data_IF_455329581313
#
_entry.id   IF_455329581313
#
_cell.length_a   1.000
_cell.length_b   1.000
_cell.length_c   1.000
_cell.angle_alpha   90.00
_cell.angle_beta   90.00
_cell.angle_gamma   90.00
#
_symmetry.space_group_name_H-M   'P 1'
#
loop_
_entity.id
_entity.type
_entity.pdbx_description
1 polymer ?
#
# COMPACT_ATOMS: atom_id res chain seq x y z
N UNK A 1 -6.14 36.03 -0.15
CA UNK A 1 -5.53 34.51 -0.80
C UNK A 1 -6.55 33.98 -0.26
N UNK A 2 -7.51 33.43 -1.02
CA UNK A 2 -8.97 32.77 -0.84
C UNK A 2 -8.02 31.16 -0.09
N UNK A 3 -8.79 31.18 1.18
CA UNK A 3 -8.01 29.76 1.94
C UNK A 3 -9.03 29.03 1.09
N UNK A 4 -9.17 28.15 0.45
CA UNK A 4 -9.75 27.02 -0.22
C UNK A 4 -9.85 25.98 0.81
N UNK A 5 -11.18 25.71 1.13
CA UNK A 5 -11.70 25.03 1.83
C UNK A 5 -11.34 23.59 1.78
N UNK A 6 -10.21 23.16 2.22
CA UNK A 6 -9.74 21.11 1.89
C UNK A 6 -10.97 20.84 2.53
N UNK A 7 -11.39 19.72 1.76
CA UNK A 7 -12.54 18.76 2.02
C UNK A 7 -12.24 17.99 3.30
N UNK A 8 -12.20 18.18 4.30
CA UNK A 8 -12.35 17.34 5.41
C UNK A 8 -12.54 16.01 5.23
N UNK A 9 -11.46 15.07 5.68
CA UNK A 9 -11.35 13.33 5.29
C UNK A 9 -12.00 13.09 6.50
N UNK A 10 -13.45 12.41 6.84
CA UNK A 10 -13.55 11.56 7.55
C UNK A 10 -12.83 10.21 8.23
N UNK A 11 -13.01 10.39 9.45
CA UNK A 11 -11.67 8.96 10.14
C UNK A 11 -11.89 7.86 9.25
N UNK A 12 -13.33 7.78 9.03
CA UNK A 12 -13.60 6.17 8.24
C UNK A 12 -12.77 6.53 6.58
N UNK A 13 -12.66 7.42 6.21
CA UNK A 13 -12.21 7.84 4.85
C UNK A 13 -11.01 7.73 5.13
N UNK A 14 -10.31 8.65 6.00
CA UNK A 14 -8.69 7.63 6.05
C UNK A 14 -8.77 6.91 6.68
N UNK A 15 -8.98 5.81 7.71
CA UNK A 15 -8.58 4.27 7.63
C UNK A 15 -9.37 3.46 6.35
N UNK A 16 -9.94 3.67 5.18
CA UNK A 16 -10.29 3.01 4.28
C UNK A 16 -8.67 3.76 3.36
N UNK A 17 -8.11 4.99 3.17
CA UNK A 17 -7.07 5.17 2.77
C UNK A 17 -6.08 4.30 3.52
N UNK A 18 -5.94 4.32 4.60
CA UNK A 18 -4.80 4.00 5.09
C UNK A 18 -4.70 2.34 4.54
N UNK A 19 -5.70 1.69 4.80
CA UNK A 19 -6.03 0.39 4.39
C UNK A 19 -5.66 -0.19 3.23
N UNK A 20 -6.30 0.53 1.99
CA UNK A 20 -5.67 0.75 1.13
C UNK A 20 -4.00 1.11 0.54
N UNK A 21 -3.54 2.22 0.94
CA UNK A 21 -2.58 2.47 0.71
C UNK A 21 -1.19 1.25 0.92
N UNK A 22 -1.35 1.07 2.40
CA UNK A 22 -0.58 -0.14 3.55
C UNK A 22 -1.00 -1.36 2.76
N UNK A 23 -2.16 -1.81 2.67
CA UNK A 23 -2.51 -3.27 3.05
C UNK A 23 -3.05 -3.56 1.72
N UNK A 24 -1.72 -3.65 0.47
CA UNK A 24 -2.08 -4.64 -0.79
C UNK A 24 -2.42 -6.09 -0.69
N UNK A 25 -3.52 -6.31 -0.95
CA UNK A 25 -4.02 -8.04 -0.99
C UNK A 25 -2.33 -8.66 -2.09
N UNK A 26 -1.88 -7.85 -2.91
CA UNK A 26 -1.20 -8.94 -3.80
C UNK A 26 0.01 -9.26 -3.12
N UNK A 27 0.71 -8.17 -1.96
CA UNK A 27 1.53 -8.41 -0.84
C UNK A 27 1.39 -9.48 -0.59
N UNK A 28 -0.22 -9.89 0.87
CA UNK A 28 -0.43 -10.91 1.15
C UNK A 28 -0.19 -11.94 0.86
N UNK A 29 -1.16 -12.20 -0.82
CA UNK A 29 -1.06 -13.13 -1.26
C UNK A 29 0.04 -14.10 -2.02
N UNK A 30 1.10 -12.35 -2.17
CA UNK A 30 2.36 -13.44 -2.90
C UNK A 30 3.60 -13.89 -1.53
N UNK A 31 3.34 -13.25 -0.76
CA UNK A 31 4.29 -13.93 0.50
C UNK A 31 3.70 -15.21 1.07
N UNK A 32 2.35 -15.21 0.84
CA UNK A 32 1.65 -17.03 1.16
C UNK A 32 2.05 -18.08 -0.15
N UNK A 33 2.17 -17.50 -1.50
CA UNK A 33 2.49 -18.81 -1.82
C UNK A 33 4.17 -19.18 -2.21
N UNK A 34 4.97 -17.98 -1.41
CA UNK A 34 6.40 -18.24 -1.21
C UNK A 34 6.84 -18.54 -0.46
N UNK A 35 6.17 -18.57 1.06
CA UNK A 35 6.25 -19.09 2.23
C UNK A 35 5.22 -19.69 2.93
N UNK A 36 4.24 -20.21 2.36
CA UNK A 36 2.89 -21.06 2.76
C UNK A 36 2.54 -19.88 3.95
N UNK A 37 2.38 -21.42 4.96
CA UNK A 37 1.61 -20.31 5.97
C UNK A 37 2.62 -19.82 7.37
N UNK A 38 3.81 -19.88 7.17
CA UNK A 38 4.83 -19.19 7.59
C UNK A 38 4.84 -17.86 7.47
N UNK A 39 4.24 -17.40 6.53
CA UNK A 39 4.08 -16.26 6.05
C UNK A 39 3.25 -14.89 7.31
N UNK A 40 2.00 -15.86 7.70
CA UNK A 40 1.04 -15.28 8.74
C UNK A 40 2.03 -14.67 9.83
N UNK A 41 2.46 -15.86 11.05
CA UNK A 41 3.86 -15.25 11.86
C UNK A 41 4.31 -13.86 11.27
N UNK A 42 5.21 -13.92 10.35
CA UNK A 42 6.00 -12.91 10.19
C UNK A 42 5.37 -11.86 9.93
N UNK A 43 4.13 -11.42 9.24
CA UNK A 43 3.43 -10.48 9.55
C UNK A 43 3.09 -10.18 10.40
N UNK A 44 2.69 -10.74 11.25
CA UNK A 44 2.46 -10.43 12.69
C UNK A 44 3.32 -9.50 13.40
N UNK A 45 4.86 -10.81 13.75
CA UNK A 45 6.22 -9.58 13.97
C UNK A 45 6.21 -8.28 13.17
N UNK A 46 5.90 -8.52 11.87
CA UNK A 46 6.46 -7.27 11.32
C UNK A 46 5.57 -6.57 11.52
N UNK A 47 4.68 -6.67 11.76
CA UNK A 47 3.17 -5.37 12.54
C UNK A 47 3.42 -4.85 13.85
N UNK A 48 3.77 -5.64 14.19
CA UNK A 48 4.55 -5.35 15.47
C UNK A 48 5.81 -4.84 16.32
N UNK A 49 6.55 -5.01 15.46
CA UNK A 49 7.96 -4.77 15.48
C UNK A 49 8.75 -3.58 14.53
N UNK A 50 7.68 -3.46 13.49
CA UNK A 50 8.06 -2.48 12.10
C UNK A 50 7.14 -1.28 12.43
N UNK A 51 5.67 -2.55 11.80
CA UNK A 51 4.78 -1.23 11.12
C UNK A 51 4.22 -0.18 12.37
N UNK A 52 3.57 -0.65 13.73
CA UNK A 52 3.46 0.01 14.29
C UNK A 52 4.34 0.92 15.03
N UNK A 53 6.09 0.65 15.52
CA UNK A 53 6.80 1.54 15.32
C UNK A 53 7.01 2.75 14.47
N UNK A 54 6.58 2.60 13.31
CA UNK A 54 6.94 3.39 12.08
C UNK A 54 6.17 4.21 12.01
N UNK A 55 4.79 3.56 12.23
CA UNK A 55 3.31 4.95 12.08
C UNK A 55 3.75 6.03 13.48
N UNK A 56 4.12 5.19 14.33
CA UNK A 56 4.21 6.04 15.80
C UNK A 56 5.13 7.50 15.22
N UNK A 57 6.42 6.99 14.97
CA UNK A 57 7.95 8.16 14.24
C UNK A 57 7.28 9.11 13.23
N UNK A 58 6.13 8.28 12.40
CA UNK A 58 5.51 9.19 11.16
C UNK A 58 4.50 10.22 11.62
N UNK A 59 3.73 9.77 12.50
CA UNK A 59 2.70 10.83 13.17
C UNK A 59 3.47 11.50 13.79
N UNK A 60 4.30 11.50 14.53
CA UNK A 60 5.37 12.54 15.87
C UNK A 60 6.05 13.56 14.41
N UNK A 61 6.33 13.14 13.43
CA UNK A 61 6.89 13.94 12.30
C UNK A 61 6.12 14.89 11.63
N UNK A 62 5.10 14.42 11.90
CA UNK A 62 3.50 15.01 10.85
C UNK A 62 3.10 16.26 11.93
N UNK A 63 3.20 15.52 13.41
CA UNK A 63 3.08 16.75 14.84
C UNK A 63 3.56 17.70 14.63
N UNK A 64 5.38 17.56 13.86
CA UNK A 64 5.95 18.83 14.27
C UNK A 64 5.97 19.46 13.22
N UNK A 65 5.72 18.98 11.70
CA UNK A 65 5.85 20.05 10.18
C UNK A 65 4.60 20.15 9.85
N UNK A 66 3.57 20.78 10.70
CA UNK A 66 1.79 20.78 10.53
C UNK A 66 1.69 21.68 9.60
N UNK A 67 2.66 22.46 9.01
CA UNK A 67 2.61 23.68 7.84
C UNK A 67 3.73 23.27 6.77
N UNK A 68 4.22 21.82 6.89
CA UNK A 68 4.85 21.62 5.41
C UNK A 68 4.29 20.45 4.86
N UNK A 69 3.54 20.71 3.74
CA UNK A 69 3.22 19.64 3.38
C UNK A 69 4.47 18.30 1.96
N UNK A 70 5.37 19.28 2.27
CA UNK A 70 6.91 18.43 1.41
C UNK A 70 7.00 17.40 2.37
N UNK A 71 6.05 16.53 3.12
CA UNK A 71 6.21 14.99 3.68
C UNK A 71 7.22 14.38 3.87
N UNK A 72 8.15 13.77 3.70
CA UNK A 72 9.20 12.73 4.43
C UNK A 72 10.45 13.76 4.55
N UNK A 73 10.41 14.74 2.90
CA UNK A 73 11.58 15.63 3.04
C UNK A 73 11.44 16.79 4.31
N UNK A 74 10.64 16.98 4.64
CA UNK A 74 10.12 18.14 5.59
C UNK A 74 10.84 17.63 7.04
N UNK A 75 10.34 16.20 6.88
CA UNK A 75 10.26 15.47 8.21
C UNK A 75 12.48 15.50 8.47
N UNK A 76 12.94 14.99 7.51
CA UNK A 76 14.27 14.77 7.39
C UNK A 76 14.83 16.08 7.24
N UNK A 77 14.45 17.19 6.62
CA UNK A 77 15.15 18.42 6.64
C UNK A 77 15.29 19.43 8.27
N UNK A 78 13.95 18.73 8.97
CA UNK A 78 13.47 19.39 10.14
C UNK A 78 15.00 18.61 11.43
N UNK A 79 14.98 16.94 11.32
CA UNK A 79 15.70 16.58 11.88
C UNK A 79 17.35 16.51 11.38
N UNK A 80 17.61 16.17 10.13
CA UNK A 80 19.39 15.91 10.08
C UNK A 80 19.83 17.14 8.70
N UNK A 81 18.63 18.10 8.89
CA UNK A 81 19.39 19.14 8.26
C UNK A 81 19.45 19.08 6.12
N UNK A 82 19.87 19.85 5.70
CA UNK A 82 19.32 20.22 4.00
C UNK A 82 20.02 18.68 3.28
N UNK A 83 21.32 18.34 3.60
CA UNK A 83 22.02 17.70 2.80
C UNK A 83 20.76 16.43 2.45
N UNK A 84 20.74 15.67 3.77
CA UNK A 84 20.10 14.57 4.07
C UNK A 84 18.83 14.70 3.43
N UNK A 85 17.77 15.09 3.30
CA UNK A 85 16.78 15.64 3.06
C UNK A 85 17.17 15.61 1.97
N UNK A 86 17.78 16.08 0.86
CA UNK A 86 17.70 15.88 -0.57
C UNK A 86 18.01 14.38 -0.92
N UNK A 87 18.71 13.75 -0.20
CA UNK A 87 19.35 12.22 -0.55
C UNK A 87 17.65 11.34 -0.18
N UNK A 88 16.86 11.59 1.01
CA UNK A 88 15.88 10.90 1.23
C UNK A 88 14.76 11.61 0.07
N UNK A 89 14.78 12.33 -0.55
CA UNK A 89 13.98 12.76 -1.58
C UNK A 89 14.32 12.33 -3.00
N UNK A 90 15.79 12.37 -3.28
CA UNK A 90 16.23 11.51 -4.24
C UNK A 90 15.89 9.76 -4.26
N UNK A 91 16.26 9.27 -2.94
CA UNK A 91 15.87 7.82 -2.95
C UNK A 91 14.68 7.44 -2.98
N UNK A 92 13.54 8.53 -2.35
CA UNK A 92 12.36 8.42 -2.66
C UNK A 92 11.78 8.63 -4.20
N UNK A 93 12.07 9.01 -4.87
CA UNK A 93 11.88 9.51 -5.75
C UNK A 93 12.22 8.59 -7.00
N UNK A 94 13.91 7.76 -6.59
CA UNK A 94 14.08 6.49 -7.25
C UNK A 94 13.41 5.49 -6.98
N UNK A 95 13.04 5.17 -5.89
CA UNK A 95 12.53 3.58 -5.50
C UNK A 95 11.20 4.24 -6.43
N UNK A 96 10.58 4.88 -6.40
CA UNK A 96 9.31 5.05 -7.29
C UNK A 96 8.91 4.54 -8.48
N UNK A 97 10.61 4.63 -9.13
CA UNK A 97 10.77 4.46 -10.91
C UNK A 97 10.40 3.43 -10.83
N UNK A 98 10.87 2.56 -10.36
CA UNK A 98 11.25 0.99 -10.41
C UNK A 98 9.45 0.46 -9.82
N UNK A 99 9.27 1.12 -8.91
CA UNK A 99 8.00 0.41 -8.41
C UNK A 99 6.63 0.42 -9.58
N UNK A 100 6.73 1.74 -10.26
CA UNK A 100 5.60 1.57 -11.29
C UNK A 100 6.36 0.43 -12.85
N UNK A 101 7.38 0.80 -13.03
CA UNK A 101 7.84 -0.55 -14.15
C UNK A 101 7.26 -2.03 -13.57
N UNK A 102 7.40 -2.45 -12.17
CA UNK A 102 7.00 -3.56 -11.53
C UNK A 102 5.50 -3.87 -11.72
N UNK A 103 4.61 -2.56 -11.29
CA UNK A 103 3.02 -2.49 -11.67
C UNK A 103 2.40 -2.67 -13.03
N UNK A 104 2.77 -2.18 -13.51
CA UNK A 104 2.18 -1.71 -14.72
C UNK A 104 1.54 -3.18 -15.64
N UNK A 105 2.78 -3.73 -15.81
CA UNK A 105 2.64 -5.56 -16.21
C UNK A 105 1.51 -6.45 -15.27
N UNK A 106 1.42 -6.29 -14.17
CA UNK A 106 0.85 -6.40 -13.22
C UNK A 106 -0.85 -6.36 -13.48
N UNK A 107 -0.71 -4.76 -13.46
CA UNK A 107 -2.27 -4.47 -14.30
C UNK A 107 -2.88 -5.18 -15.50
N UNK A 108 -2.34 -5.81 -16.19
CA UNK A 108 -2.45 -6.49 -17.48
C UNK A 108 -2.94 -8.01 -17.13
N UNK A 109 -1.99 -8.68 -15.82
CA UNK A 109 -2.42 -9.93 -15.81
C UNK A 109 -3.89 -9.71 -15.21
N UNK A 110 -3.97 -9.19 -14.43
CA UNK A 110 -5.20 -8.91 -13.64
C UNK A 110 -6.23 -8.65 -14.25
N UNK A 111 -6.12 -7.52 -15.60
CA UNK A 111 -7.45 -7.71 -16.63
C UNK A 111 -7.67 -8.66 -17.69
N UNK A 112 -6.37 -9.47 -18.09
CA UNK A 112 -6.50 -10.54 -18.53
C UNK A 112 -7.59 -11.54 -17.49
N UNK A 113 -7.23 -11.61 -16.07
CA UNK A 113 -8.06 -12.70 -15.48
C UNK A 113 -9.39 -11.73 -15.08
N UNK A 114 -9.36 -10.83 -15.04
CA UNK A 114 -11.27 -10.71 -15.26
C UNK A 114 -11.66 -10.14 -16.34
N UNK A 115 -11.72 -10.10 -17.22
CA UNK A 115 -11.77 -10.16 -18.88
C UNK A 115 -12.15 -11.55 -19.62
N UNK A 116 -11.02 -12.20 -19.39
CA UNK A 116 -10.91 -13.63 -20.12
C UNK A 116 -10.84 -14.84 -18.94
N UNK A 117 -10.50 -14.61 -17.77
CA UNK A 117 -10.58 -15.79 -17.05
C UNK A 117 -9.35 -16.43 -16.54
N UNK A 118 -8.21 -16.24 -17.45
CA UNK A 118 -7.08 -16.63 -17.53
C UNK A 118 -5.78 -15.63 -17.46
N UNK A 119 -4.42 -16.25 -17.36
CA UNK A 119 -3.93 -14.67 -17.64
C UNK A 119 -3.25 -15.42 -18.76
N UNK A 120 -3.34 -14.44 -19.74
CA UNK A 120 -2.77 -13.98 -21.12
C UNK A 120 -1.39 -13.91 -21.12
N UNK A 121 -0.32 -14.04 -21.06
CA UNK A 121 0.94 -14.19 -21.14
C UNK A 121 1.05 -13.64 -22.70
N UNK A 122 1.71 -12.18 -22.89
CA UNK A 122 2.17 -11.57 -24.01
C UNK A 122 3.48 -11.75 -24.19
N UNK A 123 3.25 -11.54 -25.44
CA UNK A 123 5.07 -11.28 -25.63
C UNK A 123 6.10 -10.05 -24.95
N UNK A 124 7.10 -10.13 -24.06
CA UNK A 124 7.71 -9.35 -23.60
C UNK A 124 7.58 -7.46 -24.14
N UNK A 125 7.67 -7.91 -25.29
CA UNK A 125 7.65 -6.50 -26.46
C UNK A 125 6.19 -6.10 -26.39
N UNK A 126 4.75 -7.12 -26.11
CA UNK A 126 4.06 -6.16 -26.22
C UNK A 126 3.65 -5.93 -24.87
N UNK A 127 4.07 -6.74 -23.93
CA UNK A 127 3.85 -6.16 -22.70
C UNK A 127 4.40 -4.75 -22.31
N UNK A 128 6.01 -4.36 -22.88
CA UNK A 128 6.54 -3.14 -22.38
C UNK A 128 5.80 -2.23 -23.45
N UNK A 129 5.04 -2.07 -24.36
CA UNK A 129 4.13 -1.43 -25.47
C UNK A 129 2.98 -1.23 -24.35
N UNK A 130 2.39 -1.92 -24.28
CA UNK A 130 1.12 -1.82 -23.55
C UNK A 130 1.54 -0.99 -22.39
N UNK A 131 2.38 -1.45 -21.33
CA UNK A 131 3.26 -1.06 -19.92
C UNK A 131 3.21 0.54 -20.02
N UNK A 132 4.11 1.08 -21.37
CA UNK A 132 4.23 2.11 -21.59
C UNK A 132 3.21 3.16 -22.15
N UNK A 133 1.97 2.87 -22.71
CA UNK A 133 0.69 3.53 -22.75
C UNK A 133 -0.10 3.22 -21.52
N UNK A 134 -0.13 2.56 -20.82
CA UNK A 134 -0.82 2.63 -19.35
C UNK A 134 -0.32 3.69 -18.67
N UNK A 135 1.15 3.81 -18.30
CA UNK A 135 1.91 4.83 -18.18
C UNK A 135 1.40 6.40 -18.55
N UNK A 136 1.32 6.44 -19.58
CA UNK A 136 1.24 7.76 -20.22
C UNK A 136 -0.09 8.53 -19.77
N UNK A 137 -1.18 7.92 -20.52
CA UNK A 137 -2.50 7.42 -19.44
C UNK A 137 -2.58 7.92 -17.98
N UNK A 138 -2.05 6.46 -16.88
CA UNK A 138 -2.03 7.12 -15.45
C UNK A 138 -1.27 8.85 -15.46
N UNK A 139 -0.27 9.29 -16.35
CA UNK A 139 0.51 10.31 -16.27
C UNK A 139 -0.65 11.70 -16.12
N UNK A 140 -1.57 11.55 -17.57
CA UNK A 140 -2.58 12.36 -18.24
C UNK A 140 -3.29 12.53 -16.80
N UNK A 141 -3.37 10.92 -16.60
CA UNK A 141 -5.33 11.56 -15.85
C UNK A 141 -4.48 12.02 -14.45
N UNK A 142 -3.14 11.80 -13.94
CA UNK A 142 -2.89 12.30 -12.47
C UNK A 142 -2.63 14.35 -12.61
N UNK A 143 -2.13 14.58 -14.28
CA UNK A 143 -2.20 15.70 -14.64
C UNK A 143 -3.42 16.93 -14.43
N UNK A 144 -4.69 16.10 -14.86
CA UNK A 144 -6.01 16.59 -14.12
C UNK A 144 -6.53 16.82 -12.85
N UNK A 145 -5.66 16.60 -11.90
CA UNK A 145 -5.54 16.95 -10.48
C UNK A 145 -6.62 16.31 -9.69
N UNK A 146 -6.59 16.60 -8.40
CA UNK A 146 -7.77 16.12 -7.38
C UNK A 146 -8.54 15.94 -7.71
N UNK A 147 -9.90 16.65 -8.64
CA UNK A 147 -10.62 16.46 -8.77
C UNK A 147 -11.05 15.15 -9.65
N UNK A 148 -10.19 14.34 -10.32
CA UNK A 148 -10.39 13.17 -10.92
C UNK A 148 -10.27 12.18 -9.97
N UNK A 149 -8.48 11.91 -9.15
CA UNK A 149 -8.04 11.52 -8.35
C UNK A 149 -8.98 11.14 -7.17
N UNK A 150 -9.72 11.63 -6.45
CA UNK A 150 -10.33 11.86 -4.90
C UNK A 150 -11.67 10.75 -5.27
N UNK A 151 -12.54 10.43 -6.21
CA UNK A 151 -13.54 9.57 -6.74
C UNK A 151 -12.79 8.21 -6.47
N UNK A 152 -11.75 8.42 -7.65
CA UNK A 152 -11.51 7.20 -8.60
C UNK A 152 -10.65 6.33 -7.43
N UNK A 153 -9.99 7.03 -6.23
CA UNK A 153 -9.48 6.22 -4.99
C UNK A 153 -10.33 5.79 -4.27
N UNK A 154 -11.19 6.77 -3.49
CA UNK A 154 -12.19 6.28 -2.88
C UNK A 154 -13.25 5.13 -2.86
N UNK A 155 -13.57 5.03 -4.57
CA UNK A 155 -13.99 3.94 -4.90
C UNK A 155 -13.08 2.71 -4.79
N UNK A 156 -12.11 2.95 -5.43
CA UNK A 156 -11.01 1.76 -5.38
C UNK A 156 -11.11 1.10 -3.87
N UNK A 157 -10.64 2.14 -3.23
CA UNK A 157 -10.50 1.51 -1.22
C UNK A 157 -11.95 0.87 -1.01
N UNK A 158 -13.09 1.37 -1.41
CA UNK A 158 -13.89 0.91 -0.77
C UNK A 158 -14.49 -0.40 -1.59
N UNK A 159 -13.83 -0.92 -3.01
CA UNK A 159 -13.75 -1.80 -4.01
C UNK A 159 -12.82 -3.15 -3.02
N UNK A 160 -12.02 -2.57 -2.42
CA UNK A 160 -10.81 -3.63 -2.30
C UNK A 160 -11.46 -3.89 -0.74
N UNK A 161 -11.61 -2.94 0.12
CA UNK A 161 -12.07 -3.32 1.66
C UNK A 161 -13.16 -4.70 1.63
N UNK A 162 -14.34 -4.36 0.41
CA UNK A 162 -15.05 -5.45 0.13
C UNK A 162 -15.05 -6.67 -0.08
N UNK A 163 -13.54 -6.43 -0.99
CA UNK A 163 -13.17 -7.68 -1.53
C UNK A 163 -12.65 -8.44 -0.53
N UNK A 164 -11.92 -7.41 0.40
CA UNK A 164 -11.53 -8.48 2.04
C UNK A 164 -12.33 -9.23 2.54
N UNK A 165 -12.82 -7.85 2.71
CA UNK A 165 -14.30 -9.07 4.25
C UNK A 165 -14.61 -10.47 3.25
N UNK A 166 -15.45 -9.97 1.84
CA UNK A 166 -15.48 -11.12 1.40
C UNK A 166 -14.81 -12.19 1.17
N UNK A 167 -13.83 -12.05 1.27
CA UNK A 167 -12.51 -13.59 1.17
C UNK A 167 -12.46 -13.93 2.24
N UNK A 168 -12.24 -13.29 3.40
CA UNK A 168 -12.35 -13.44 4.77
C UNK A 168 -13.80 -14.41 5.11
N UNK A 169 -14.80 -13.78 4.60
CA UNK A 169 -16.38 -14.39 5.17
C UNK A 169 -16.09 -15.89 4.24
N UNK A 170 -15.86 -15.44 2.83
CA UNK A 170 -15.76 -17.12 2.29
C UNK A 170 -15.05 -17.80 2.36
N UNK A 171 -14.00 -17.30 2.76
CA UNK A 171 -13.00 -18.79 3.14
C UNK A 171 -13.45 -19.01 4.61
N UNK A 172 -13.63 -18.12 5.71
CA UNK A 172 -14.41 -18.84 7.27
C UNK A 172 -15.28 -19.65 6.57
N UNK A 173 -16.63 -19.73 5.94
CA UNK A 173 -17.38 -20.06 5.83
C UNK A 173 -16.91 -21.66 5.14
N UNK A 174 -16.12 -21.85 4.50
CA UNK A 174 -15.61 -22.61 3.46
C UNK A 174 -14.84 -23.58 4.37
N UNK A 175 -14.21 -23.32 5.51
CA UNK A 175 -13.52 -23.70 6.35
C UNK A 175 -14.88 -24.84 7.36
N UNK A 176 -15.48 -23.65 7.54
CA UNK A 176 -16.39 -24.75 8.98
C UNK A 176 -17.26 -25.82 7.92
N UNK A 177 -17.45 -25.23 6.66
CA UNK A 177 -18.39 -26.15 5.47
C UNK A 177 -17.65 -27.53 5.98
N UNK A 178 -16.42 -27.49 6.13
CA UNK A 178 -15.59 -28.89 5.63
C UNK A 178 -14.44 -28.99 4.60
N UNK A 179 -14.30 -27.77 3.96
CA UNK A 179 -12.97 -27.76 3.13
C UNK A 179 -12.08 -27.88 3.32
N UNK A 180 -11.08 -28.35 2.73
CA UNK A 180 -9.84 -29.38 3.51
C UNK A 180 -8.58 -27.45 3.04
N UNK A 181 -8.00 -27.28 3.91
CA UNK A 181 -7.24 -26.12 3.03
C UNK A 181 -6.33 -26.42 2.63
N UNK A 182 -5.91 -26.07 1.30
CA UNK A 182 -4.67 -26.95 0.54
C UNK A 182 -3.22 -26.62 1.09
N UNK A 183 -3.29 -26.09 2.20
CA UNK A 183 -1.61 -26.27 3.16
C UNK A 183 -2.37 -26.36 4.39
N UNK A 184 -1.84 -27.42 5.33
CA UNK A 184 -2.47 -28.30 6.46
C UNK A 184 -2.05 -26.98 7.67
N UNK A 185 -3.13 -26.55 8.38
CA UNK A 185 -3.23 -25.33 9.49
C UNK A 185 -2.78 -26.29 10.51
N UNK A 186 -1.27 -26.42 10.81
CA UNK A 186 -0.44 -27.21 11.41
C UNK A 186 0.59 -26.40 12.47
N UNK A 187 0.82 -26.35 13.34
CA UNK A 187 2.05 -25.85 13.80
C UNK A 187 3.20 -25.21 13.35
N UNK A 188 4.11 -26.50 12.89
CA UNK A 188 4.51 -27.18 11.95
C UNK A 188 4.84 -25.91 10.56
N UNK A 189 3.69 -26.12 9.95
CA UNK A 189 3.29 -25.44 9.07
C UNK A 189 3.67 -23.68 8.72
N UNK A 190 3.47 -23.11 10.42
CA UNK A 190 3.99 -21.76 10.26
C UNK A 190 5.31 -21.88 10.62
N UNK A 191 6.28 -22.43 11.21
CA UNK A 191 7.10 -22.01 11.54
C UNK A 191 8.30 -22.07 10.46
N UNK A 192 8.90 -20.76 10.00
CA UNK A 192 9.56 -20.75 9.20
C UNK A 192 10.27 -20.92 9.25
N UNK A 193 10.91 -21.96 7.68
CA UNK A 193 12.58 -22.11 7.46
C UNK A 193 13.52 -20.75 7.11
N UNK A 194 14.50 -21.21 8.12
CA UNK A 194 15.50 -19.50 7.79
C UNK A 194 16.19 -20.16 6.90
N UNK A 195 15.92 -19.29 5.57
CA UNK A 195 17.06 -20.09 4.25
C UNK A 195 16.69 -18.70 3.30
N UNK A 196 17.37 -18.26 2.85
CA UNK A 196 17.76 -16.86 1.19
C UNK A 196 16.65 -16.52 0.79
N UNK A 197 15.20 -16.87 0.24
CA UNK A 197 14.15 -17.31 0.48
C UNK A 197 13.25 -16.32 1.16
N UNK A 198 13.91 -17.10 2.67
CA UNK A 198 12.82 -16.28 3.79
C UNK A 198 13.56 -14.98 4.01
N UNK A 199 14.25 -14.77 3.98
CA UNK A 199 14.94 -13.33 4.20
C UNK A 199 14.93 -12.44 2.78
N UNK A 200 14.64 -12.97 1.81
CA UNK A 200 14.11 -12.06 0.99
C UNK A 200 12.61 -11.98 0.88
N UNK A 201 11.84 -12.89 0.96
CA UNK A 201 10.22 -12.08 1.35
C UNK A 201 10.12 -11.39 2.34
N UNK A 202 11.03 -12.01 3.53
CA UNK A 202 10.72 -10.04 4.86
C UNK A 202 10.47 -9.28 4.24
N UNK A 203 11.96 -8.94 3.17
CA UNK A 203 11.98 -7.67 2.61
C UNK A 203 10.61 -7.29 2.07
N UNK A 204 10.27 -8.07 1.08
CA UNK A 204 8.80 -7.83 0.65
C UNK A 204 7.32 -7.61 1.59
N UNK A 205 7.95 -8.11 2.78
CA UNK A 205 6.73 -7.59 4.15
C UNK A 205 7.07 -6.29 4.68
N UNK A 206 8.29 -5.71 4.54
CA UNK A 206 8.54 -4.81 4.85
C UNK A 206 8.46 -3.12 3.85
N UNK A 207 8.79 -3.58 2.63
CA UNK A 207 8.31 -2.75 1.25
C UNK A 207 6.83 -2.69 1.40
N UNK A 208 5.69 -3.91 1.85
CA UNK A 208 4.29 -4.00 2.15
C UNK A 208 4.00 -2.37 3.28
N UNK A 209 4.77 -2.12 4.12
CA UNK A 209 4.69 -1.16 5.03
C UNK A 209 5.00 0.16 4.59
N UNK A 210 5.89 0.18 3.49
CA UNK A 210 6.40 1.26 3.04
C UNK A 210 4.69 1.82 2.11
N UNK A 211 4.41 2.99 1.97
CA UNK A 211 3.37 3.78 1.86
C UNK A 211 2.34 4.54 2.94
N UNK A 212 2.92 4.12 4.30
CA UNK A 212 2.26 4.53 5.18
C UNK A 212 2.23 6.14 5.21
N UNK A 213 3.02 6.59 4.94
CA UNK A 213 4.30 7.53 5.01
C UNK A 213 3.20 8.64 3.83
N UNK A 214 2.76 7.95 2.54
CA UNK A 214 2.31 9.02 1.76
C UNK A 214 0.24 9.23 2.31
N UNK A 215 0.04 8.53 3.35
CA UNK A 215 -1.44 8.66 3.62
C UNK A 215 -1.08 9.58 5.02
N UNK A 216 0.17 10.01 5.67
CA UNK A 216 0.44 10.48 6.55
C UNK A 216 0.21 12.16 6.78
N UNK A 217 0.64 12.61 5.39
CA UNK A 217 0.10 13.70 5.03
C UNK A 217 -0.83 14.33 5.06
N UNK A 218 -2.22 13.77 5.23
CA UNK A 218 -3.59 13.57 4.67
C UNK A 218 -3.85 13.70 6.77
N UNK A 219 -3.35 13.13 7.76
CA UNK A 219 -3.78 13.38 8.89
C UNK A 219 -4.00 14.88 9.41
N UNK A 220 -3.38 16.04 9.02
CA UNK A 220 -3.53 17.14 8.86
C UNK A 220 -5.30 17.54 8.87
N UNK A 221 -5.51 16.85 7.49
CA UNK A 221 -7.17 17.32 7.15
C UNK A 221 -8.14 17.15 7.29
N UNK A 222 -7.34 15.98 8.69
CA UNK A 222 -8.51 15.47 9.59
C UNK A 222 -8.82 16.07 10.78
N UNK A 223 -7.64 16.05 11.86
CA UNK A 223 -7.46 17.03 12.49
C UNK A 223 -8.08 18.66 12.70
N UNK A 224 -8.49 18.96 11.25
CA UNK A 224 -9.00 20.15 11.45
C UNK A 224 -10.52 20.01 12.54
N UNK A 225 -11.24 18.76 12.57
CA UNK A 225 -12.32 18.78 13.06
C UNK A 225 -12.79 18.68 14.37
N UNK A 226 -11.40 18.96 15.40
CA UNK A 226 -11.64 18.51 16.92
C UNK A 226 -11.08 20.14 17.32
N UNK A 227 -11.06 20.99 16.40
CA UNK A 227 -11.11 22.38 17.24
C UNK A 227 -12.13 23.54 16.83
N UNK A 228 -12.74 22.97 16.29
CA UNK A 228 -14.02 23.66 15.89
C UNK A 228 -15.26 23.27 16.95
N UNK A 229 -15.06 22.53 18.22
CA UNK A 229 -15.72 22.01 18.97
C UNK A 229 -15.03 22.54 20.87
N UNK A 230 -14.06 23.35 20.14
CA UNK A 230 -14.05 24.06 22.03
C UNK A 230 -14.08 25.53 21.63
#
# INVERSE_FOLDING_TARGET
MSDTKRNTIGKFGLLSLTFAAVYSFNNVINNNIELGLASAPMFFLATIFYFIPFCLIIAEFVSLNKNSEAGVYAWVKSSLGGRWAFITAYTYWFVNLFFFTSLLPRVIAYASYAFLGYEYIMTPVATTIISMVLFAFSTWVSTNGAKMLGPITSVTSTLMLLLTLSYILLAGTALVGGVQPADPITVDAMIPNFNWAFLGVTTWIFMAAGGAESVAVYVNDVQRRFEIVR
#
